data_IF_522850682772
#
_entry.id   IF_522850682772
#
_cell.length_a   1.000
_cell.length_b   1.000
_cell.length_c   1.000
_cell.angle_alpha   90.00
_cell.angle_beta   90.00
_cell.angle_gamma   90.00
#
_symmetry.space_group_name_H-M   'P 1'
#
loop_
_entity.id
_entity.type
_entity.pdbx_description
1 polymer ?
#
# COMPACT_ATOMS: atom_id res chain seq x y z
N UNK A 1 -4.46 -36.38 -13.89
CA UNK A 1 -4.15 -35.50 -15.04
C UNK A 1 -5.65 -34.91 -15.40
N UNK A 2 -5.50 -33.72 -15.40
CA UNK A 2 -6.26 -32.17 -15.51
C UNK A 2 -6.71 -32.88 -16.97
N UNK A 3 -8.19 -32.46 -16.90
CA UNK A 3 -8.29 -32.46 -18.34
C UNK A 3 -8.24 -31.22 -18.99
N UNK A 4 -7.87 -30.71 -19.72
CA UNK A 4 -7.62 -29.30 -20.80
C UNK A 4 -8.85 -29.05 -21.40
N UNK A 5 -9.21 -27.94 -21.11
CA UNK A 5 -10.51 -27.45 -21.88
C UNK A 5 -10.48 -26.15 -22.75
N UNK A 6 -10.59 -25.96 -23.70
CA UNK A 6 -10.80 -24.60 -24.30
C UNK A 6 -12.14 -24.11 -23.80
N UNK A 7 -11.74 -22.58 -23.74
CA UNK A 7 -12.81 -21.79 -23.62
C UNK A 7 -12.79 -21.08 -22.17
N UNK A 8 -13.54 -19.92 -21.97
CA UNK A 8 -13.48 -19.12 -20.49
C UNK A 8 -14.09 -19.80 -19.65
N UNK A 9 -14.40 -20.76 -19.32
CA UNK A 9 -15.26 -21.23 -18.67
C UNK A 9 -14.93 -22.65 -18.24
N UNK A 10 -14.61 -23.37 -16.61
CA UNK A 10 -14.27 -24.50 -16.45
C UNK A 10 -15.60 -25.24 -15.74
N UNK A 11 -16.86 -24.51 -16.00
CA UNK A 11 -18.28 -24.80 -14.98
C UNK A 11 -18.22 -24.53 -13.49
N UNK A 12 -17.43 -23.98 -13.02
CA UNK A 12 -16.79 -23.72 -11.69
C UNK A 12 -16.71 -22.27 -11.70
N UNK A 13 -15.77 -21.21 -12.43
CA UNK A 13 -15.38 -20.36 -12.68
C UNK A 13 -15.34 -19.53 -14.12
N UNK A 14 -15.55 -18.35 -14.40
CA UNK A 14 -15.48 -17.85 -15.85
C UNK A 14 -14.83 -16.55 -15.96
N UNK A 15 -14.02 -16.70 -16.93
CA UNK A 15 -13.57 -15.03 -16.94
C UNK A 15 -14.93 -14.46 -17.73
N UNK A 16 -14.91 -13.40 -17.42
CA UNK A 16 -15.76 -12.52 -17.62
C UNK A 16 -15.97 -11.51 -18.74
N UNK A 17 -14.84 -11.27 -18.87
CA UNK A 17 -14.33 -10.00 -20.27
C UNK A 17 -13.27 -10.54 -20.91
N UNK A 18 -12.86 -10.25 -21.67
CA UNK A 18 -11.59 -10.18 -22.79
C UNK A 18 -10.35 -9.49 -21.61
N UNK A 19 -9.01 -9.95 -22.06
CA UNK A 19 -8.02 -10.00 -21.60
C UNK A 19 -7.29 -8.47 -22.08
N UNK A 20 -6.89 -7.25 -21.79
CA UNK A 20 -6.21 -6.73 -22.54
C UNK A 20 -4.73 -6.72 -21.77
N UNK A 21 -3.76 -7.24 -22.56
CA UNK A 21 -2.24 -8.11 -22.01
C UNK A 21 -1.57 -6.54 -23.12
N UNK A 22 -0.52 -6.16 -22.19
CA UNK A 22 0.31 -5.43 -23.12
C UNK A 22 2.38 -6.34 -22.94
N UNK A 23 2.43 -6.08 -23.98
CA UNK A 23 3.83 -6.61 -24.58
C UNK A 23 5.56 -5.84 -23.49
N UNK A 24 5.86 -6.36 -22.65
CA UNK A 24 6.69 -5.56 -21.48
C UNK A 24 7.93 -5.15 -22.55
N UNK A 25 8.20 -5.82 -23.61
CA UNK A 25 9.54 -5.51 -24.59
C UNK A 25 9.11 -4.38 -25.30
N UNK A 26 7.78 -4.25 -26.28
CA UNK A 26 7.92 -3.38 -26.55
C UNK A 26 6.68 -2.20 -26.90
N UNK A 27 6.00 -2.74 -25.39
CA UNK A 27 4.66 -1.64 -25.16
C UNK A 27 3.70 -2.11 -26.09
N UNK A 28 3.48 -2.82 -27.19
CA UNK A 28 2.53 -3.42 -27.90
C UNK A 28 1.47 -4.03 -27.21
N UNK A 29 -0.23 -3.53 -27.23
CA UNK A 29 -1.11 -3.92 -26.58
C UNK A 29 -1.62 -5.39 -27.43
N UNK A 30 -2.80 -5.87 -26.74
CA UNK A 30 -3.48 -6.90 -27.52
C UNK A 30 -4.69 -7.24 -26.44
N UNK A 31 -5.61 -7.68 -27.68
CA UNK A 31 -6.85 -7.71 -26.72
C UNK A 31 -6.91 -8.91 -27.17
N UNK A 32 -7.10 -10.11 -26.21
CA UNK A 32 -7.27 -11.88 -26.27
C UNK A 32 -8.28 -12.33 -25.96
N UNK A 33 -9.47 -12.24 -27.16
CA UNK A 33 -10.55 -13.01 -26.71
C UNK A 33 -10.76 -14.36 -25.18
N UNK A 34 -11.62 -14.16 -24.42
CA UNK A 34 -11.21 -15.01 -23.82
C UNK A 34 -11.53 -16.69 -24.25
N UNK A 35 -12.59 -16.54 -24.40
CA UNK A 35 -12.89 -17.88 -25.49
C UNK A 35 -11.74 -18.79 -26.24
N UNK A 36 -10.85 -17.77 -26.04
CA UNK A 36 -9.07 -18.71 -26.91
C UNK A 36 -8.50 -18.96 -26.32
N UNK A 37 -8.97 -18.70 -24.72
CA UNK A 37 -7.60 -19.24 -23.67
C UNK A 37 -8.20 -21.11 -23.14
N UNK A 38 -6.88 -21.51 -22.96
CA UNK A 38 -6.93 -23.40 -22.21
C UNK A 38 -7.01 -22.73 -20.75
N UNK A 39 -8.10 -23.87 -20.24
CA UNK A 39 -8.68 -24.26 -18.93
C UNK A 39 -8.01 -25.78 -18.69
N UNK A 40 -7.46 -25.61 -17.39
CA UNK A 40 -6.58 -26.65 -16.61
C UNK A 40 -6.88 -26.56 -14.81
N UNK A 41 -7.83 -27.79 -14.42
CA UNK A 41 -8.18 -28.22 -13.05
C UNK A 41 -7.26 -28.87 -12.31
N UNK A 42 -7.10 -28.62 -11.30
CA UNK A 42 -6.08 -29.63 -10.57
C UNK A 42 -6.65 -28.85 -9.05
N UNK A 43 -6.42 -30.75 -7.94
CA UNK A 43 -7.13 -30.41 -6.77
C UNK A 43 -5.58 -30.98 -6.10
N UNK A 44 -5.84 -29.69 -4.96
CA UNK A 44 -5.02 -30.25 -4.00
C UNK A 44 -5.20 -29.78 -2.23
N UNK A 45 -5.43 -30.88 -2.20
CA UNK A 45 -6.10 -31.23 -0.42
C UNK A 45 -7.39 -31.12 -0.19
N UNK A 46 -8.24 -29.65 0.08
CA UNK A 46 -9.11 -28.93 0.11
C UNK A 46 -9.12 -27.87 -0.75
N UNK A 47 -8.60 -27.91 -1.93
CA UNK A 47 -8.42 -26.40 -2.55
C UNK A 47 -8.64 -27.23 -3.88
N UNK A 48 -8.94 -26.53 -5.00
CA UNK A 48 -9.32 -26.76 -6.69
C UNK A 48 -8.52 -25.31 -6.96
N UNK A 49 -7.35 -25.82 -7.97
CA UNK A 49 -7.28 -24.78 -8.47
C UNK A 49 -7.20 -25.15 -9.92
N UNK A 50 -7.79 -23.80 -10.72
CA UNK A 50 -8.23 -23.62 -11.77
C UNK A 50 -7.26 -22.43 -12.71
N UNK A 51 -6.91 -22.81 -13.63
CA UNK A 51 -5.60 -22.49 -14.23
C UNK A 51 -6.52 -22.20 -15.66
N UNK A 52 -6.53 -20.72 -16.23
CA UNK A 52 -6.22 -20.09 -17.25
C UNK A 52 -5.76 -19.94 -17.93
N UNK A 53 -5.09 -19.87 -19.25
CA UNK A 53 -3.59 -19.17 -19.68
C UNK A 53 -3.60 -19.51 -21.37
N UNK A 54 -3.08 -18.60 -21.78
CA UNK A 54 -3.06 -18.52 -23.07
C UNK A 54 -1.51 -18.45 -23.76
N UNK A 55 -0.96 -17.87 -25.27
CA UNK A 55 0.24 -17.78 -25.80
C UNK A 55 -0.22 -17.03 -26.79
N UNK A 56 0.43 -15.94 -27.18
CA UNK A 56 0.58 -15.29 -28.69
C UNK A 56 2.09 -14.96 -28.91
N UNK A 57 2.03 -14.49 -30.25
CA UNK A 57 3.72 -13.71 -30.93
C UNK A 57 3.28 -12.56 -30.88
N UNK A 58 3.81 -12.00 -30.45
CA UNK A 58 4.07 -10.16 -30.20
C UNK A 58 4.58 -9.62 -31.99
N UNK A 59 3.19 -9.38 -32.40
CA UNK A 59 3.47 -9.28 -33.93
C UNK A 59 4.63 -7.91 -34.65
N UNK A 60 4.90 -6.84 -33.59
CA UNK A 60 5.59 -6.08 -33.61
C UNK A 60 7.30 -6.40 -32.92
N UNK A 61 7.58 -7.14 -31.98
CA UNK A 61 9.17 -7.06 -31.20
C UNK A 61 9.34 -9.17 -31.80
N UNK A 62 8.02 -9.60 -31.93
CA UNK A 62 8.33 -11.68 -32.12
C UNK A 62 8.34 -12.20 -31.08
N UNK A 63 8.77 -11.90 -30.38
CA UNK A 63 8.22 -12.28 -28.26
C UNK A 63 7.12 -13.06 -27.91
N UNK A 64 7.59 -14.50 -27.54
CA UNK A 64 6.28 -15.30 -27.33
C UNK A 64 6.03 -14.49 -26.00
N UNK A 65 4.62 -14.35 -26.12
CA UNK A 65 3.79 -13.59 -24.70
C UNK A 65 2.84 -15.13 -24.00
N UNK A 66 3.22 -14.90 -22.95
CA UNK A 66 2.54 -16.23 -22.61
C UNK A 66 1.70 -15.31 -20.74
N UNK A 67 0.24 -15.49 -20.93
CA UNK A 67 -0.43 -14.87 -20.04
C UNK A 67 -1.26 -16.39 -19.58
N UNK A 68 -1.42 -16.31 -17.95
CA UNK A 68 -1.92 -16.64 -17.49
C UNK A 68 -2.67 -16.40 -15.84
N UNK A 69 -3.75 -16.87 -15.43
CA UNK A 69 -4.44 -16.44 -14.15
C UNK A 69 -4.33 -18.03 -13.29
N UNK A 70 -4.72 -17.70 -12.30
CA UNK A 70 -4.24 -19.16 -11.20
C UNK A 70 -5.85 -18.87 -10.71
N UNK A 71 -7.01 -19.33 -10.32
CA UNK A 71 -7.98 -18.78 -9.70
C UNK A 71 -8.17 -20.64 -8.59
N UNK A 72 -8.32 -19.90 -7.22
CA UNK A 72 -8.40 -21.31 -6.24
C UNK A 72 -9.45 -21.16 -5.48
N UNK A 73 -10.45 -22.57 -5.99
CA UNK A 73 -11.29 -22.60 -5.10
C UNK A 73 -11.24 -23.47 -3.82
N UNK A 74 -12.66 -23.54 -3.09
CA UNK A 74 -12.67 -24.60 -2.43
C UNK A 74 -13.69 -25.81 -2.70
N UNK A 75 -13.49 -27.01 -2.32
CA UNK A 75 -14.19 -28.16 -3.23
C UNK A 75 -15.95 -28.09 -3.39
N UNK A 76 -16.58 -26.98 -3.16
CA UNK A 76 -17.93 -26.25 -3.04
C UNK A 76 -17.81 -25.38 -4.23
N UNK A 77 -16.73 -24.84 -4.86
CA UNK A 77 -16.30 -24.03 -6.23
C UNK A 77 -16.71 -22.62 -5.85
N UNK A 78 -16.32 -22.44 -4.40
CA UNK A 78 -16.08 -20.81 -3.58
C UNK A 78 -15.13 -20.49 -4.02
N UNK A 79 -14.89 -19.03 -4.57
CA UNK A 79 -13.66 -18.44 -4.62
C UNK A 79 -13.02 -18.42 -3.45
N UNK A 80 -11.99 -18.58 -3.05
CA UNK A 80 -10.80 -18.32 -2.34
C UNK A 80 -9.53 -17.38 -2.36
N UNK A 81 -8.96 -16.85 -3.79
CA UNK A 81 -8.42 -15.94 -4.24
C UNK A 81 -8.07 -16.57 -5.99
N UNK A 82 -7.06 -15.58 -6.72
CA UNK A 82 -6.36 -15.50 -8.00
C UNK A 82 -4.76 -15.29 -7.58
N UNK A 83 -4.46 -15.17 -8.15
CA UNK A 83 -2.46 -15.41 -8.76
C UNK A 83 -2.29 -15.12 -10.41
N UNK A 84 -1.67 -13.77 -10.29
CA UNK A 84 -1.81 -13.41 -12.04
C UNK A 84 0.15 -14.04 -12.43
N UNK A 85 0.41 -14.88 -13.06
CA UNK A 85 1.78 -14.98 -13.55
C UNK A 85 1.89 -14.90 -15.02
N UNK A 86 2.86 -14.38 -15.44
CA UNK A 86 2.77 -13.68 -16.71
C UNK A 86 4.42 -13.77 -17.32
N UNK A 87 4.60 -14.24 -18.26
CA UNK A 87 6.12 -14.02 -18.65
C UNK A 87 5.79 -13.33 -20.44
N UNK A 88 6.77 -11.70 -20.07
CA UNK A 88 7.25 -11.19 -21.55
C UNK A 88 5.82 -10.64 -21.72
N UNK A 89 4.50 -10.70 -21.05
CA UNK A 89 3.42 -9.56 -20.53
C UNK A 89 2.95 -9.09 -19.63
N UNK A 90 1.90 -8.01 -19.38
CA UNK A 90 1.07 -7.46 -18.33
C UNK A 90 0.17 -7.57 -19.12
N UNK A 91 -1.09 -7.98 -18.04
CA UNK A 91 -2.15 -7.21 -17.71
C UNK A 91 -2.64 -5.94 -17.21
N UNK A 92 -3.32 -5.48 -18.78
CA UNK A 92 -3.24 -3.61 -18.70
C UNK A 92 -4.46 -3.41 -17.59
N UNK A 93 -5.23 -4.74 -17.54
CA UNK A 93 -6.56 -4.26 -16.13
C UNK A 93 -6.44 -5.66 -15.74
N UNK A 94 -6.65 -6.13 -14.12
CA UNK A 94 -6.87 -7.24 -14.02
C UNK A 94 -7.70 -7.86 -14.95
N UNK A 95 -7.34 -9.42 -14.86
CA UNK A 95 -8.89 -10.48 -15.80
C UNK A 95 -10.00 -10.53 -14.35
N UNK A 96 -11.22 -10.07 -14.85
CA UNK A 96 -12.33 -10.79 -13.90
C UNK A 96 -13.10 -11.64 -13.98
N UNK A 97 -13.11 -12.29 -12.73
CA UNK A 97 -13.17 -13.70 -12.78
C UNK A 97 -14.35 -13.65 -12.23
N UNK A 98 -15.62 -14.79 -12.70
CA UNK A 98 -16.67 -14.94 -11.82
C UNK A 98 -16.81 -16.39 -11.04
N UNK A 99 -17.75 -16.49 -10.11
CA UNK A 99 -17.76 -17.72 -9.01
C UNK A 99 -19.37 -18.12 -10.06
N UNK A 100 -19.57 -19.16 -10.68
CA UNK A 100 -20.64 -19.54 -11.38
C UNK A 100 -21.60 -20.27 -10.27
N UNK A 101 -21.38 -20.93 -9.36
CA UNK A 101 -21.50 -21.75 -7.87
C UNK A 101 -22.40 -20.21 -6.91
N UNK A 102 -21.89 -19.37 -6.71
CA UNK A 102 -22.42 -18.26 -6.17
C UNK A 102 -23.45 -17.39 -6.84
N UNK A 103 -24.83 -17.23 -5.78
CA UNK A 103 -25.94 -16.57 -6.30
C UNK A 103 -25.16 -15.34 -7.19
N UNK A 104 -25.79 -14.92 -8.20
CA UNK A 104 -25.38 -14.04 -8.28
C UNK A 104 -25.97 -12.43 -7.10
N UNK A 105 -24.74 -12.14 -6.75
CA UNK A 105 -25.41 -10.92 -6.18
C UNK A 105 -25.25 -9.66 -7.17
N UNK A 106 -25.89 -9.19 -7.60
CA UNK A 106 -26.03 -7.81 -8.27
C UNK A 106 -26.14 -6.45 -7.33
N UNK A 107 -24.84 -6.03 -7.30
CA UNK A 107 -24.46 -4.73 -6.83
C UNK A 107 -25.13 -3.93 -7.93
N UNK A 108 -26.19 -3.27 -8.08
CA UNK A 108 -26.82 -2.52 -9.25
C UNK A 108 -26.52 -0.99 -8.39
N UNK A 109 -26.01 -0.28 -9.08
CA UNK A 109 -25.68 1.54 -8.90
C UNK A 109 -27.26 2.09 -8.54
N UNK A 110 -27.33 1.79 -7.13
CA UNK A 110 -28.90 2.78 -6.95
C UNK A 110 -28.52 4.51 -7.12
N UNK A 111 -29.42 4.67 -7.87
CA UNK A 111 -29.71 6.20 -8.33
C UNK A 111 -30.63 6.61 -6.60
N UNK A 112 -30.29 7.72 -6.46
CA UNK A 112 -30.84 8.28 -5.23
C UNK A 112 -32.33 8.62 -4.50
N UNK A 113 -32.73 7.84 -3.61
CA UNK A 113 -33.84 8.76 -2.67
C UNK A 113 -33.39 8.99 -1.25
N UNK A 114 -33.29 10.21 -0.74
CA UNK A 114 -33.95 10.75 0.64
C UNK A 114 -33.12 10.37 1.41
N UNK A 115 -32.49 11.45 2.22
CA UNK A 115 -31.86 11.84 3.07
C UNK A 115 -32.80 11.08 4.45
N UNK A 116 -32.39 10.25 5.41
CA UNK A 116 -31.73 10.18 7.01
C UNK A 116 -30.93 9.16 7.55
N UNK A 117 -30.20 9.38 7.67
CA UNK A 117 -28.89 8.67 8.47
C UNK A 117 -27.60 8.86 8.29
N UNK A 118 -27.12 10.11 7.85
CA UNK A 118 -25.65 10.77 8.21
C UNK A 118 -24.31 10.26 8.82
N UNK A 119 -24.85 9.53 9.97
CA UNK A 119 -23.81 9.63 10.86
C UNK A 119 -23.45 7.91 11.04
N UNK A 120 -24.12 6.93 10.46
CA UNK A 120 -23.26 5.36 10.13
C UNK A 120 -22.79 5.24 9.04
N UNK A 121 -22.09 5.87 7.89
CA UNK A 121 -21.92 5.26 6.75
C UNK A 121 -20.38 5.77 6.42
N UNK A 122 -19.83 6.52 8.00
CA UNK A 122 -18.32 6.62 7.40
C UNK A 122 -16.76 5.28 7.71
N UNK A 123 -17.86 4.01 7.80
CA UNK A 123 -16.47 2.83 8.09
C UNK A 123 -16.71 2.16 6.39
N UNK A 124 -15.56 1.88 5.96
CA UNK A 124 -15.29 1.49 5.18
C UNK A 124 -14.91 -0.36 5.51
N UNK A 125 -15.75 -1.26 5.93
CA UNK A 125 -15.35 -2.66 5.62
C UNK A 125 -15.32 -3.23 4.53
N UNK A 126 -13.72 -3.27 3.76
CA UNK A 126 -13.56 -4.11 2.64
C UNK A 126 -12.74 -5.49 3.04
N UNK A 127 -13.72 -6.27 3.15
CA UNK A 127 -12.90 -7.76 3.43
C UNK A 127 -12.52 -8.01 2.05
N UNK A 128 -10.87 -8.09 2.95
CA UNK A 128 -9.80 -8.77 1.86
C UNK A 128 -9.45 -9.85 2.32
N UNK A 129 -10.11 -11.26 1.81
CA UNK A 129 -9.99 -12.61 2.28
C UNK A 129 -8.07 -12.53 2.44
N UNK A 130 -6.96 -12.43 2.99
CA UNK A 130 -5.85 -12.92 2.49
C UNK A 130 -6.05 -14.40 3.35
N UNK A 131 -6.63 -14.88 2.64
CA UNK A 131 -5.85 -16.76 2.99
C UNK A 131 -5.85 -16.82 4.70
N UNK A 132 -7.28 -16.86 5.20
CA UNK A 132 -7.34 -17.23 6.17
C UNK A 132 -7.21 -16.42 7.54
N UNK A 133 -6.36 -15.17 7.53
CA UNK A 133 -6.37 -14.49 8.55
C UNK A 133 -7.36 -13.38 8.96
N UNK A 134 -8.04 -13.93 9.79
CA UNK A 134 -9.38 -13.68 10.57
C UNK A 134 -9.13 -12.12 11.29
N UNK A 135 -10.17 -10.92 10.74
CA UNK A 135 -10.13 -9.66 11.54
C UNK A 135 -9.34 -8.43 10.44
N UNK A 136 -9.78 -8.38 9.21
CA UNK A 136 -9.35 -6.68 8.64
C UNK A 136 -9.55 -5.65 9.33
N UNK A 137 -8.54 -4.95 10.06
CA UNK A 137 -8.90 -4.00 10.86
C UNK A 137 -9.10 -3.24 9.65
N UNK A 138 -10.16 -2.16 10.65
CA UNK A 138 -11.53 -1.38 10.23
C UNK A 138 -10.20 0.05 10.38
N UNK A 139 -11.14 1.08 9.67
CA UNK A 139 -10.24 2.27 9.91
C UNK A 139 -11.31 3.10 9.31
N UNK A 140 -11.54 4.31 10.70
CA UNK A 140 -12.13 5.94 10.36
C UNK A 140 -11.15 6.96 9.25
N UNK A 141 -12.25 6.90 8.41
CA UNK A 141 -11.90 7.86 6.96
C UNK A 141 -12.22 9.30 7.65
N UNK A 142 -11.33 9.98 7.34
CA UNK A 142 -11.50 11.81 7.63
C UNK A 142 -12.54 12.30 6.25
N UNK A 143 -13.82 12.85 6.35
CA UNK A 143 -13.88 13.28 4.76
C UNK A 143 -13.58 14.71 4.96
N UNK A 144 -13.19 15.34 5.99
CA UNK A 144 -12.66 16.63 5.37
C UNK A 144 -11.43 17.12 4.75
N UNK A 145 -10.74 16.02 4.39
CA UNK A 145 -8.97 16.34 4.04
C UNK A 145 -8.77 15.43 3.19
N UNK A 146 -8.21 15.63 1.74
CA UNK A 146 -8.09 14.68 0.82
C UNK A 146 -6.43 14.59 0.48
N UNK A 147 -5.55 13.53 -0.11
CA UNK A 147 -4.24 13.43 -0.51
C UNK A 147 -4.11 14.71 -1.90
N UNK A 148 -3.74 15.66 -1.85
CA UNK A 148 -3.71 16.75 -3.02
C UNK A 148 -2.20 17.10 -3.36
N UNK A 149 -1.54 16.74 -4.66
CA UNK A 149 -0.40 17.19 -4.59
C UNK A 149 -0.34 17.94 -6.33
N UNK A 150 0.04 19.17 -6.15
CA UNK A 150 -0.23 20.49 -7.63
C UNK A 150 -1.61 20.79 -7.46
N UNK A 151 -2.06 20.54 -6.90
CA UNK A 151 -3.87 20.69 -6.60
C UNK A 151 -4.85 20.17 -7.40
N UNK A 152 -4.27 18.59 -7.38
CA UNK A 152 -4.61 17.25 -8.06
C UNK A 152 -4.64 16.33 -7.20
N UNK A 153 -6.23 15.88 -6.83
CA UNK A 153 -6.26 14.77 -6.32
C UNK A 153 -6.16 13.20 -6.89
N UNK A 154 -5.18 12.92 -6.67
CA UNK A 154 -4.58 11.44 -7.50
C UNK A 154 -4.61 10.01 -6.75
N UNK A 155 -5.02 10.39 -5.51
CA UNK A 155 -5.07 8.72 -4.40
C UNK A 155 -6.21 9.46 -3.39
N UNK A 156 -7.42 8.34 -3.51
CA UNK A 156 -8.39 8.53 -2.54
C UNK A 156 -7.80 8.61 -1.21
N UNK A 157 -8.71 8.79 -0.38
CA UNK A 157 -8.47 8.10 1.21
C UNK A 157 -8.96 6.93 1.57
N UNK A 158 -9.93 6.06 1.04
CA UNK A 158 -10.04 4.63 1.11
C UNK A 158 -8.67 4.08 -0.08
N UNK A 159 -7.74 4.51 -0.93
CA UNK A 159 -7.21 3.93 -1.68
C UNK A 159 -5.79 4.26 -0.70
N UNK A 160 -5.68 5.14 0.54
CA UNK A 160 -4.91 5.11 1.06
C UNK A 160 -5.22 4.18 2.39
N UNK A 161 -6.20 3.58 2.73
CA UNK A 161 -6.70 2.68 3.86
C UNK A 161 -6.45 1.13 2.92
N UNK A 162 -6.27 1.60 1.92
CA UNK A 162 -6.18 0.30 1.08
C UNK A 162 -4.95 -0.42 1.14
N UNK A 163 -3.96 1.06 0.90
CA UNK A 163 -2.84 0.62 1.29
C UNK A 163 -2.25 0.48 2.40
N UNK A 164 -2.91 1.13 3.55
CA UNK A 164 -2.63 0.40 4.86
C UNK A 164 -2.74 -1.17 5.05
N UNK A 165 -3.77 -1.32 4.75
CA UNK A 165 -4.41 -2.89 4.89
C UNK A 165 -3.47 -3.66 3.97
N UNK A 166 -3.00 -3.68 3.11
CA UNK A 166 -1.98 -3.98 2.60
C UNK A 166 -0.83 -3.85 3.18
N UNK A 167 -0.35 -3.05 3.61
CA UNK A 167 0.87 -3.06 4.25
C UNK A 167 0.98 -3.96 5.65
N UNK A 168 0.06 -3.55 6.45
CA UNK A 168 -0.26 -4.57 7.39
C UNK A 168 -0.30 -5.97 7.11
N UNK A 169 -0.78 -6.19 6.54
CA UNK A 169 -0.47 -7.80 5.54
C UNK A 169 0.76 -8.48 5.19
N UNK A 170 1.34 -7.34 4.52
CA UNK A 170 2.83 -7.76 4.13
C UNK A 170 3.56 -8.06 5.17
N UNK A 171 3.40 -7.27 6.43
CA UNK A 171 4.25 -7.09 7.83
C UNK A 171 3.78 -8.59 8.38
N UNK A 172 2.73 -8.74 8.61
CA UNK A 172 2.20 -10.11 9.39
C UNK A 172 2.40 -11.19 8.46
N UNK A 173 2.41 -11.19 7.41
CA UNK A 173 3.13 -12.55 6.60
C UNK A 173 4.61 -12.67 6.60
N UNK A 174 5.51 -11.66 6.85
CA UNK A 174 6.83 -11.94 7.09
C UNK A 174 7.35 -12.31 8.48
N UNK A 175 5.71 -12.53 9.56
CA UNK A 175 6.21 -12.26 10.55
C UNK A 175 6.08 -13.73 11.02
N UNK A 176 4.93 -14.28 9.78
CA UNK A 176 4.62 -15.79 10.05
C UNK A 176 5.47 -16.64 9.21
N UNK A 177 6.12 -16.05 8.22
CA UNK A 177 7.18 -16.25 7.37
C UNK A 177 8.70 -17.03 7.93
N UNK A 178 8.66 -15.91 8.83
CA UNK A 178 9.99 -15.41 10.17
C UNK A 178 9.97 -16.87 11.36
N UNK A 179 8.75 -16.65 11.71
CA UNK A 179 8.42 -17.48 12.71
C UNK A 179 8.65 -19.15 12.70
N UNK A 180 8.69 -19.85 11.29
CA UNK A 180 8.75 -20.86 10.83
C UNK A 180 10.39 -21.57 10.88
N UNK A 181 11.20 -20.47 11.16
CA UNK A 181 12.38 -20.71 11.69
C UNK A 181 12.82 -20.08 12.80
N UNK A 182 11.83 -20.53 13.59
CA UNK A 182 12.00 -19.85 15.13
C UNK A 182 12.87 -18.38 15.07
N UNK A 183 12.29 -17.67 14.73
CA UNK A 183 13.01 -16.09 14.45
C UNK A 183 11.34 -15.08 14.79
N UNK A 184 12.09 -14.42 15.87
CA UNK A 184 10.83 -12.82 16.30
C UNK A 184 11.82 -12.16 15.06
N UNK A 185 11.33 -11.84 13.89
CA UNK A 185 12.12 -10.89 12.73
C UNK A 185 12.06 -8.94 13.74
N UNK A 186 10.73 -9.32 13.96
CA UNK A 186 11.00 -7.47 14.93
C UNK A 186 11.74 -7.29 16.21
N UNK A 187 12.18 -8.61 16.94
CA UNK A 187 13.37 -8.42 17.90
C UNK A 187 14.37 -8.51 17.05
N UNK A 188 14.73 -8.93 16.47
CA UNK A 188 16.24 -9.02 15.35
C UNK A 188 16.40 -7.64 14.81
N UNK A 189 15.26 -7.25 13.89
CA UNK A 189 15.25 -5.68 13.12
C UNK A 189 15.51 -4.53 14.62
N UNK A 190 14.60 -4.92 15.60
CA UNK A 190 14.85 -3.76 16.82
C UNK A 190 13.36 -2.61 16.25
N UNK A 191 13.26 -1.43 17.09
CA UNK A 191 12.71 -0.41 16.86
C UNK A 191 12.85 0.40 15.83
N UNK A 192 14.21 0.81 15.40
CA UNK A 192 15.02 1.76 14.55
C UNK A 192 15.00 1.23 13.21
N UNK A 193 14.83 0.29 12.63
CA UNK A 193 14.89 -0.36 11.34
C UNK A 193 13.67 -0.66 11.29
N UNK A 194 12.30 -1.37 12.24
CA UNK A 194 11.02 -1.83 12.41
C UNK A 194 10.44 -0.42 11.61
N UNK A 195 10.45 0.69 12.00
CA UNK A 195 10.26 2.39 11.60
C UNK A 195 10.44 2.22 10.15
N UNK A 196 11.83 2.06 9.28
CA UNK A 196 12.48 2.09 8.00
C UNK A 196 11.76 1.10 7.66
N UNK A 197 11.17 0.06 7.99
CA UNK A 197 10.77 -1.43 7.07
C UNK A 197 9.11 -0.86 7.04
N UNK A 198 8.40 -0.44 7.66
CA UNK A 198 7.05 0.00 7.77
C UNK A 198 6.97 1.08 6.96
N UNK A 199 7.77 1.98 6.69
CA UNK A 199 8.02 3.20 6.16
C UNK A 199 7.43 3.01 4.49
N UNK A 200 8.92 1.96 4.36
CA UNK A 200 9.53 1.33 2.95
C UNK A 200 8.28 0.58 2.08
N UNK A 201 7.41 -0.30 3.19
CA UNK A 201 6.19 -1.28 2.80
C UNK A 201 5.22 -0.77 2.62
N UNK A 202 5.32 0.68 3.60
CA UNK A 202 3.62 1.43 3.32
C UNK A 202 3.74 2.29 2.24
N UNK A 203 5.15 2.91 1.55
CA UNK A 203 5.43 3.47 0.18
C UNK A 203 4.93 2.64 -0.84
N UNK A 204 5.61 0.94 -0.68
CA UNK A 204 5.05 0.44 -1.94
C UNK A 204 3.90 0.47 -1.87
N UNK A 205 3.22 -0.02 -1.05
CA UNK A 205 2.19 -0.25 -1.11
C UNK A 205 0.87 1.47 -1.66
N UNK A 206 1.09 2.31 -1.15
CA UNK A 206 0.81 3.71 -1.57
C UNK A 206 0.98 3.40 -3.40
N UNK A 207 1.92 3.43 -3.33
CA UNK A 207 2.49 3.35 -5.23
C UNK A 207 1.68 2.32 -5.96
N UNK A 208 1.18 1.14 -5.39
CA UNK A 208 0.39 0.47 -5.90
C UNK A 208 -1.01 0.77 -6.07
N UNK A 209 -1.68 0.99 -4.73
CA UNK A 209 -3.21 2.10 -5.35
C UNK A 209 -3.12 3.27 -5.49
N UNK A 210 -1.74 3.62 -6.03
CA UNK A 210 -2.28 4.77 -6.99
C UNK A 210 -2.64 5.06 -7.75
N UNK A 211 -2.99 3.81 -9.01
CA UNK A 211 -2.86 3.69 -10.36
C UNK A 211 -2.31 4.67 -11.15
N UNK A 212 -1.01 3.50 -10.92
CA UNK A 212 0.21 3.95 -11.33
C UNK A 212 0.25 5.91 -11.35
N UNK A 213 -0.01 6.56 -10.43
CA UNK A 213 0.33 8.14 -10.28
C UNK A 213 1.41 8.40 -9.75
N UNK A 214 1.71 7.52 -8.75
CA UNK A 214 3.08 7.66 -7.91
C UNK A 214 3.69 6.19 -8.67
N UNK A 215 5.17 6.66 -8.54
CA UNK A 215 6.11 5.89 -8.77
C UNK A 215 7.31 6.22 -7.27
N UNK A 216 8.02 4.77 -6.64
CA UNK A 216 8.96 5.32 -5.75
C UNK A 216 10.44 5.43 -6.66
N UNK A 217 11.03 6.36 -6.18
CA UNK A 217 12.02 7.21 -6.39
C UNK A 217 13.43 6.02 -6.70
N UNK A 218 13.60 5.67 -7.94
CA UNK A 218 14.40 4.65 -7.57
C UNK A 218 15.85 4.79 -7.28
N UNK A 219 16.32 6.12 -6.47
CA UNK A 219 17.23 6.23 -5.49
C UNK A 219 16.93 6.34 -4.48
N UNK A 220 18.11 5.28 -3.71
CA UNK A 220 17.50 4.85 -2.48
C UNK A 220 18.00 6.10 -1.20
N UNK A 221 18.46 7.24 -1.95
CA UNK A 221 18.42 8.36 -1.22
C UNK A 221 18.23 9.84 -1.43
N UNK A 222 16.81 9.14 -2.87
CA UNK A 222 16.36 10.15 -3.23
C UNK A 222 14.93 10.67 -2.41
N UNK A 223 14.79 11.93 -3.28
CA UNK A 223 13.90 12.89 -2.75
C UNK A 223 12.72 13.42 -3.70
N UNK A 224 11.51 13.11 -3.52
CA UNK A 224 10.73 12.89 -2.37
C UNK A 224 10.82 10.85 -2.81
N UNK A 225 10.26 10.45 -1.46
CA UNK A 225 10.21 8.55 -1.89
C UNK A 225 9.06 8.05 -2.74
N UNK A 226 8.01 9.19 -2.86
CA UNK A 226 7.53 8.40 -3.88
C UNK A 226 7.23 9.57 -5.13
N UNK A 227 7.29 9.37 -6.58
CA UNK A 227 7.37 10.16 -7.29
C UNK A 227 5.94 10.76 -7.97
N UNK A 228 5.33 11.73 -8.12
CA UNK A 228 4.05 12.25 -8.83
C UNK A 228 4.55 11.79 -10.51
N UNK A 229 3.63 11.04 -10.88
CA UNK A 229 3.85 10.52 -12.48
C UNK A 229 2.37 10.46 -12.75
N UNK A 230 1.48 11.76 -12.39
CA UNK A 230 -0.26 11.38 -12.59
C UNK A 230 -0.41 12.04 -14.25
N UNK A 231 0.48 12.94 -14.87
CA UNK A 231 -0.12 13.58 -16.19
C UNK A 231 1.08 12.48 -17.44
N UNK A 232 0.39 12.18 -18.19
CA UNK A 232 1.08 12.01 -19.60
C UNK A 232 2.55 12.79 -19.85
N UNK A 233 2.99 14.19 -19.50
CA UNK A 233 3.89 14.99 -19.14
C UNK A 233 5.37 13.84 -18.36
N UNK A 234 4.39 14.33 -17.13
CA UNK A 234 5.07 13.37 -15.67
C UNK A 234 5.66 12.20 -16.48
N UNK A 235 4.80 11.36 -16.55
CA UNK A 235 5.23 9.79 -17.30
C UNK A 235 6.20 9.45 -18.71
N UNK A 236 5.64 10.48 -19.39
CA UNK A 236 7.18 10.80 -20.61
C UNK A 236 8.47 10.85 -19.95
N UNK A 237 8.44 12.18 -19.13
CA UNK A 237 9.94 12.68 -18.03
C UNK A 237 10.24 11.36 -17.48
N UNK A 238 9.33 10.49 -16.35
CA UNK A 238 9.96 9.79 -15.73
C UNK A 238 10.16 8.80 -16.31
N UNK A 239 9.95 8.37 -17.66
CA UNK A 239 10.66 7.28 -18.95
C UNK A 239 11.88 7.78 -19.38
N UNK A 240 12.10 8.73 -19.32
CA UNK A 240 13.24 9.01 -19.54
C UNK A 240 14.75 9.13 -18.78
N UNK A 241 14.22 9.06 -17.23
CA UNK A 241 15.08 9.52 -16.38
C UNK A 241 15.70 7.61 -16.15
N UNK A 242 15.27 6.63 -16.52
CA UNK A 242 16.49 5.42 -16.40
C UNK A 242 16.45 5.13 -17.71
N UNK A 243 17.65 3.83 -17.93
CA UNK A 243 17.41 2.87 -19.22
C UNK A 243 17.32 1.69 -18.65
N UNK A 244 16.66 0.54 -19.55
CA UNK A 244 16.74 -0.43 -19.41
C UNK A 244 17.81 -1.19 -20.19
N UNK A 245 18.43 -2.53 -19.43
CA UNK A 245 19.19 -3.13 -19.33
C UNK A 245 18.95 -4.85 -19.20
N UNK A 246 19.02 -5.35 -20.15
CA UNK A 246 18.26 -6.91 -19.46
C UNK A 246 17.05 -7.18 -18.74
N UNK A 247 16.31 -6.28 -19.18
CA UNK A 247 15.21 -5.97 -18.48
C UNK A 247 14.85 -5.46 -16.74
N UNK A 248 16.20 -4.72 -16.47
CA UNK A 248 15.98 -3.70 -15.10
C UNK A 248 16.43 -2.52 -15.87
N UNK A 249 15.89 -1.92 -14.43
CA UNK A 249 15.60 -0.18 -14.71
C UNK A 249 17.04 0.53 -13.94
N UNK A 250 17.74 0.94 -14.26
CA UNK A 250 18.72 1.40 -14.16
C UNK A 250 18.54 3.02 -14.20
N UNK A 251 18.78 3.63 -12.84
CA UNK A 251 18.22 4.83 -12.92
C UNK A 251 19.60 5.46 -13.42
N UNK A 252 19.57 6.95 -13.78
CA UNK A 252 20.51 7.92 -14.87
C UNK A 252 20.82 8.67 -13.40
N UNK A 253 21.32 9.88 -13.20
CA UNK A 253 21.79 10.93 -12.60
C UNK A 253 20.96 11.48 -11.29
N UNK A 254 21.35 11.11 -10.42
CA UNK A 254 20.72 11.20 -9.00
C UNK A 254 20.23 12.48 -9.06
N UNK A 255 20.53 13.80 -9.58
CA UNK A 255 20.25 15.31 -9.60
C UNK A 255 18.50 15.27 -10.08
N UNK A 256 18.59 13.87 -11.49
CA UNK A 256 17.23 14.23 -11.62
C UNK A 256 15.93 13.64 -11.05
N UNK A 257 16.68 13.13 -9.48
CA UNK A 257 15.50 12.35 -9.26
C UNK A 257 15.33 13.28 -7.54
N UNK A 258 16.69 13.93 -7.38
CA UNK A 258 16.75 14.77 -6.21
C UNK A 258 16.98 15.99 -5.61
N UNK A 259 16.28 17.04 -6.08
CA UNK A 259 14.70 17.01 -5.88
C UNK A 259 14.07 16.57 -7.14
N UNK A 260 13.24 15.73 -7.25
CA UNK A 260 12.66 14.99 -8.47
C UNK A 260 11.48 16.60 -9.06
N UNK A 261 12.07 16.49 -10.54
CA UNK A 261 10.96 18.05 -11.35
C UNK A 261 9.74 18.43 -10.88
N UNK A 262 9.16 17.73 -10.67
CA UNK A 262 7.46 17.10 -10.62
C UNK A 262 7.09 17.06 -9.44
N UNK A 263 7.62 17.01 -8.11
CA UNK A 263 7.66 16.46 -7.07
C UNK A 263 7.06 15.36 -6.75
N UNK A 264 6.13 15.38 -5.67
CA UNK A 264 6.04 13.78 -5.08
C UNK A 264 5.57 13.92 -3.53
N UNK A 265 5.43 12.91 -3.09
CA UNK A 265 5.06 12.66 -1.54
C UNK A 265 6.74 11.94 -0.94
N UNK A 266 6.76 12.64 0.14
CA UNK A 266 7.85 12.16 1.22
C UNK A 266 6.66 11.25 2.07
N UNK A 267 7.41 10.18 2.59
CA UNK A 267 6.52 9.12 3.45
C UNK A 267 7.71 9.09 5.28
N UNK A 268 7.25 8.75 5.86
CA UNK A 268 7.75 9.24 6.86
C UNK A 268 7.13 8.32 8.15
N UNK A 269 7.71 7.43 8.82
CA UNK A 269 6.95 6.40 9.72
C UNK A 269 7.38 6.72 11.36
N UNK A 270 6.31 6.70 12.48
CA UNK A 270 6.91 7.11 13.91
C UNK A 270 6.21 5.72 14.63
N UNK A 271 6.60 5.26 15.51
CA UNK A 271 5.80 4.59 17.02
C UNK A 271 5.25 5.50 18.11
N UNK A 272 5.89 7.40 17.83
CA UNK A 272 5.79 8.15 18.67
C UNK A 272 6.70 7.51 19.82
N UNK A 273 7.00 9.30 20.01
CA UNK A 273 7.69 9.22 21.55
C UNK A 273 7.23 8.92 22.76
N UNK A 274 7.63 8.32 23.83
CA UNK A 274 7.66 7.80 24.94
C UNK A 274 8.07 8.10 25.75
N UNK A 275 8.18 8.46 26.98
CA UNK A 275 8.68 9.18 28.00
C UNK A 275 10.10 8.88 28.34
N UNK A 276 11.28 9.37 28.84
CA UNK A 276 12.49 8.81 29.08
C UNK A 276 12.43 7.54 29.86
N UNK A 277 13.57 6.37 29.90
CA UNK A 277 13.29 5.05 31.00
C UNK A 277 13.68 5.82 32.08
N UNK A 278 14.18 6.69 32.52
CA UNK A 278 14.21 7.21 33.87
C UNK A 278 13.00 7.37 34.59
N UNK A 279 11.60 7.68 33.64
CA UNK A 279 10.55 7.95 34.64
C UNK A 279 9.44 7.28 34.40
N UNK A 280 9.45 6.19 33.39
CA UNK A 280 8.41 4.73 33.00
C UNK A 280 9.37 3.77 31.96
N UNK A 281 9.67 2.30 32.35
CA UNK A 281 10.11 1.18 31.69
C UNK A 281 9.74 1.47 30.21
N UNK A 282 10.61 1.64 29.26
CA UNK A 282 9.88 1.55 27.83
C UNK A 282 9.39 0.61 27.44
N UNK A 283 8.18 0.05 26.71
CA UNK A 283 7.83 -1.00 26.15
C UNK A 283 8.88 -2.19 25.45
N UNK A 284 8.57 -3.17 25.57
CA UNK A 284 9.71 -3.87 24.81
C UNK A 284 8.39 -4.14 23.29
N UNK A 285 9.39 -4.63 22.89
CA UNK A 285 9.33 -5.26 21.08
C UNK A 285 8.10 -6.21 21.32
N UNK A 286 7.04 -5.99 20.72
CA UNK A 286 5.82 -6.55 20.50
C UNK A 286 4.38 -6.06 21.36
N UNK A 287 4.88 -4.90 22.65
CA UNK A 287 4.16 -4.55 23.26
C UNK A 287 3.46 -2.76 22.93
N UNK A 288 2.00 -2.87 23.57
CA UNK A 288 1.29 -1.48 22.49
C UNK A 288 1.92 -0.18 22.83
N UNK A 289 1.96 0.55 22.64
CA UNK A 289 2.92 1.95 22.95
C UNK A 289 1.61 3.12 22.82
N UNK A 290 0.93 2.77 22.31
CA UNK A 290 -0.09 4.15 22.20
C UNK A 290 -0.45 4.85 24.00
N UNK A 291 -0.50 4.08 24.73
CA UNK A 291 -0.57 4.75 26.20
C UNK A 291 -0.08 5.91 26.97
N UNK A 292 1.46 5.52 26.52
CA UNK A 292 2.85 5.69 26.75
C UNK A 292 2.80 6.95 25.90
N UNK A 293 2.57 7.05 24.32
CA UNK A 293 2.73 7.94 23.41
C UNK A 293 2.85 9.26 23.75
N UNK A 294 3.60 10.36 23.91
CA UNK A 294 3.48 11.91 24.07
C UNK A 294 3.24 12.50 23.68
N UNK A 295 3.82 12.51 21.84
CA UNK A 295 4.10 13.47 20.51
C UNK A 295 5.01 12.46 19.76
N UNK A 296 4.55 13.06 18.56
CA UNK A 296 5.66 12.01 17.15
C UNK A 296 6.79 12.75 17.26
N UNK A 297 7.44 12.00 16.06
CA UNK A 297 8.84 12.17 16.28
C UNK A 297 9.29 11.80 14.63
N UNK A 298 8.47 12.47 13.82
CA UNK A 298 8.78 11.85 12.39
C UNK A 298 10.19 12.46 12.31
N UNK A 299 10.84 12.22 11.13
CA UNK A 299 12.37 12.76 10.86
C UNK A 299 12.27 12.83 9.38
N UNK A 300 12.67 13.98 8.72
CA UNK A 300 13.10 14.25 7.82
C UNK A 300 14.80 14.73 7.63
N UNK A 301 15.37 14.01 6.35
CA UNK A 301 17.12 14.48 5.87
C UNK A 301 17.14 16.32 5.43
N UNK A 302 16.14 16.78 5.10
CA UNK A 302 15.58 17.49 4.45
C UNK A 302 14.74 18.85 5.16
N UNK A 303 14.98 19.81 5.54
CA UNK A 303 13.67 20.83 6.08
C UNK A 303 13.11 21.46 4.86
N UNK A 304 13.15 21.27 3.82
CA UNK A 304 12.53 21.56 2.64
C UNK A 304 11.60 20.55 2.60
N UNK A 305 10.95 19.62 3.09
CA UNK A 305 9.92 18.32 2.82
C UNK A 305 8.61 19.29 3.64
N UNK A 306 8.00 19.62 2.11
CA UNK A 306 6.59 20.26 2.21
C UNK A 306 5.09 19.52 1.71
N UNK A 307 5.48 18.19 1.05
CA UNK A 307 4.37 17.27 1.04
C UNK A 307 4.36 15.70 1.52
N UNK A 308 4.04 15.59 2.72
CA UNK A 308 3.93 14.76 3.37
C UNK A 308 2.98 13.40 3.80
N UNK A 309 3.47 12.37 3.64
CA UNK A 309 2.54 11.20 4.34
C UNK A 309 3.05 10.55 5.24
N UNK A 310 2.84 11.15 6.39
CA UNK A 310 2.96 10.23 7.50
C UNK A 310 2.39 9.36 8.53
N UNK A 311 2.55 8.17 8.71
CA UNK A 311 2.12 7.05 9.86
C UNK A 311 2.64 6.98 11.10
N UNK A 312 1.96 6.55 11.84
CA UNK A 312 2.02 6.16 13.52
C UNK A 312 1.20 5.48 13.42
N UNK A 313 2.58 3.87 13.60
CA UNK A 313 2.67 2.63 13.84
C UNK A 313 2.40 2.20 15.27
N UNK A 314 2.38 1.16 15.42
CA UNK A 314 2.02 0.31 16.93
C UNK A 314 2.17 -0.99 16.74
N UNK A 315 2.40 -1.65 17.69
CA UNK A 315 2.03 -3.33 17.73
C UNK A 315 0.79 -3.99 18.33
N UNK A 316 0.30 -4.19 17.98
CA UNK A 316 -1.14 -4.96 17.80
C UNK A 316 -0.97 -6.75 17.69
N UNK A 317 -1.18 -7.11 18.37
CA UNK A 317 -0.86 -8.97 18.38
C UNK A 317 0.14 -8.80 18.16
N UNK A 318 1.33 -7.96 18.95
CA UNK A 318 3.17 -8.42 18.46
C UNK A 318 3.32 -7.89 17.45
N UNK A 319 2.92 -7.55 16.25
CA UNK A 319 2.83 -7.20 14.91
C UNK A 319 2.35 -5.28 14.71
N UNK A 320 3.65 -5.08 13.71
CA UNK A 320 4.02 -4.04 13.73
C UNK A 320 2.86 -3.48 13.01
N UNK A 321 1.59 -2.55 12.99
CA UNK A 321 0.19 -2.10 12.23
C UNK A 321 0.25 -0.69 12.26
N UNK A 322 0.18 -0.09 11.29
CA UNK A 322 -0.24 0.98 10.89
C UNK A 322 -1.45 1.47 11.81
N UNK A 323 -1.50 2.40 12.42
CA UNK A 323 -2.58 2.99 13.28
C UNK A 323 -2.95 4.08 13.19
N UNK A 324 -2.75 5.33 12.22
CA UNK A 324 -3.20 6.56 11.93
C UNK A 324 -2.39 6.52 11.07
N UNK A 325 -2.80 7.96 9.80
CA UNK A 325 -1.96 8.12 8.68
C UNK A 325 -2.61 9.36 8.51
N UNK A 326 -1.97 10.19 8.45
CA UNK A 326 -1.78 11.98 8.40
C UNK A 326 -1.18 12.86 6.70
N UNK A 327 -1.32 13.54 6.21
CA UNK A 327 -1.26 14.52 5.34
C UNK A 327 -0.90 15.76 5.34
N UNK A 328 0.09 16.20 4.44
CA UNK A 328 -0.31 18.08 4.51
C UNK A 328 0.55 18.16 3.48
N UNK A 329 0.93 18.87 2.80
CA UNK A 329 1.34 19.66 1.38
C UNK A 329 1.85 20.92 1.54
N UNK A 330 1.50 21.84 2.56
CA UNK A 330 1.90 22.75 2.92
C UNK A 330 2.85 22.84 4.11
N UNK A 331 3.35 21.72 4.66
CA UNK A 331 4.71 22.27 5.04
C UNK A 331 5.92 22.74 5.25
N UNK A 332 6.77 23.93 6.10
CA UNK A 332 7.76 24.73 5.86
C UNK A 332 8.77 24.42 6.62
N UNK A 333 10.14 25.58 6.26
CA UNK A 333 11.04 24.96 6.85
C UNK A 333 10.79 25.30 8.67
N UNK A 334 10.18 26.10 8.78
CA UNK A 334 9.67 26.46 9.92
C UNK A 334 8.81 25.54 11.19
N UNK A 335 8.12 24.55 10.28
CA UNK A 335 8.19 22.92 11.08
C UNK A 335 8.71 21.81 11.46
N UNK A 336 10.06 21.88 11.06
CA UNK A 336 11.04 21.33 11.23
C UNK A 336 12.07 21.79 12.36
N UNK A 337 12.68 21.21 12.89
CA UNK A 337 13.76 21.53 13.52
C UNK A 337 15.02 21.60 13.07
N UNK A 338 15.86 22.42 13.93
CA UNK A 338 17.27 22.78 13.61
C UNK A 338 17.63 20.66 13.54
N UNK A 339 18.93 20.55 12.30
CA UNK A 339 19.59 20.02 11.92
C UNK A 339 20.33 19.15 12.89
N UNK A 340 20.28 18.26 13.38
CA UNK A 340 20.81 17.69 14.34
C UNK A 340 22.04 16.64 13.65
N UNK A 341 22.88 17.28 13.59
CA UNK A 341 24.56 16.18 13.43
C UNK A 341 24.60 14.59 14.08
N UNK A 342 25.11 13.90 13.42
CA UNK A 342 25.83 12.76 14.23
C UNK A 342 26.64 13.23 15.36
N UNK A 343 26.56 13.00 16.71
CA UNK A 343 27.66 12.87 17.48
C UNK A 343 28.70 11.85 17.61
N UNK A 344 29.80 11.96 17.53
CA UNK A 344 31.37 11.47 17.55
C UNK A 344 30.86 10.43 18.69
N UNK A 345 30.76 8.73 18.35
CA UNK A 345 30.44 7.74 19.03
C UNK A 345 29.03 7.79 19.32
N UNK A 346 28.36 7.99 18.90
CA UNK A 346 26.69 8.24 18.79
C UNK A 346 25.84 7.27 17.76
N UNK A 347 25.25 6.48 18.14
CA UNK A 347 24.62 5.50 17.50
C UNK A 347 23.92 6.27 15.95
N UNK A 348 24.02 7.38 15.69
CA UNK A 348 23.68 8.16 14.55
C UNK A 348 24.68 7.93 13.45
N UNK A 349 24.23 7.93 12.50
CA UNK A 349 24.96 7.71 11.07
C UNK A 349 25.10 9.42 9.92
N UNK A 350 23.58 9.69 10.25
CA UNK A 350 23.07 10.84 9.42
C UNK A 350 22.53 12.12 9.89
N UNK A 351 22.36 13.15 9.77
CA UNK A 351 22.18 14.42 9.86
C UNK A 351 20.57 13.97 9.85
N UNK A 352 19.59 14.78 10.42
CA UNK A 352 18.37 14.86 10.90
C UNK A 352 17.77 16.09 11.58
N UNK A 353 16.38 16.52 10.83
CA UNK A 353 15.82 17.25 11.17
C UNK A 353 14.16 16.84 11.82
N UNK A 354 14.03 16.99 13.28
CA UNK A 354 12.53 16.05 14.00
C UNK A 354 12.03 17.02 13.94
N UNK A 355 10.59 17.07 13.17
CA UNK A 355 9.60 17.58 13.24
C UNK A 355 9.41 18.42 14.64
N UNK A 356 8.85 20.02 14.61
CA UNK A 356 8.48 20.38 15.82
C UNK A 356 6.91 20.46 16.18
N UNK A 357 6.85 21.05 17.26
CA UNK A 357 5.26 21.40 17.75
C UNK A 357 4.25 21.94 16.40
N UNK A 358 4.83 22.74 16.45
CA UNK A 358 4.17 23.56 14.67
C UNK A 358 3.65 22.03 13.66
N UNK A 359 4.74 22.10 12.91
CA UNK A 359 4.59 20.72 12.41
C UNK A 359 3.78 19.79 12.53
N UNK A 360 3.96 19.10 14.25
CA UNK A 360 3.57 18.04 14.33
C UNK A 360 1.54 18.75 14.19
N UNK A 361 1.53 19.80 14.77
CA UNK A 361 0.19 20.56 14.79
C UNK A 361 -0.83 20.81 13.63
N UNK A 362 0.56 21.00 12.62
CA UNK A 362 -0.32 21.03 11.03
C UNK A 362 -0.82 19.61 10.23
N UNK A 363 0.21 18.54 10.67
CA UNK A 363 0.34 17.09 10.23
C UNK A 363 -1.14 16.83 10.95
N UNK A 364 -1.52 16.53 12.40
CA UNK A 364 -2.76 16.25 12.94
C UNK A 364 -3.95 16.81 12.24
N UNK A 365 -3.84 18.43 11.78
CA UNK A 365 -4.85 19.07 11.45
C UNK A 365 -5.50 18.20 10.08
N UNK A 366 -4.18 17.28 9.43
CA UNK A 366 -4.64 16.45 8.16
C UNK A 366 -4.39 15.26 8.58
N UNK A 367 -5.18 14.71 9.49
CA UNK A 367 -5.52 13.25 9.46
C UNK A 367 -6.19 13.00 8.44
N UNK A 368 -5.52 11.46 7.98
CA UNK A 368 -6.74 10.57 6.92
C UNK A 368 -7.20 9.48 7.03
N UNK A 369 -6.85 8.94 7.91
CA UNK A 369 -7.60 7.88 8.49
C UNK A 369 -6.81 6.92 9.84
N UNK A 370 -7.59 6.78 10.67
CA UNK A 370 -7.21 6.03 12.10
C UNK A 370 -7.85 4.95 12.40
N UNK A 371 -7.46 3.46 12.97
CA UNK A 371 -7.93 2.56 12.95
C UNK A 371 -9.23 2.72 14.24
N UNK A 372 -10.21 1.68 13.79
CA UNK A 372 -11.27 2.13 14.45
C UNK A 372 -11.57 0.53 15.81
N UNK A 373 -10.66 0.98 16.55
CA UNK A 373 -10.45 0.27 17.72
C UNK A 373 -10.64 2.01 19.08
N UNK A 374 -11.55 1.33 20.08
CA UNK A 374 -11.55 2.88 20.91
C UNK A 374 -10.28 3.35 21.42
N UNK A 375 -8.96 2.19 22.40
CA UNK A 375 -8.17 3.06 22.65
C UNK A 375 -7.01 3.68 21.71
N UNK A 376 -7.21 3.61 20.43
CA UNK A 376 -6.52 4.70 19.56
C UNK A 376 -7.29 6.04 19.55
N UNK A 377 -8.99 5.92 19.17
CA UNK A 377 -9.64 6.46 18.84
C UNK A 377 -9.64 7.63 19.91
N UNK A 378 -9.80 7.28 21.57
CA UNK A 378 -9.75 7.98 22.73
C UNK A 378 -8.65 8.50 22.75
N UNK A 379 -7.23 8.14 22.89
CA UNK A 379 -6.39 8.87 22.76
C UNK A 379 -5.52 9.65 21.70
N UNK A 380 -6.06 9.85 20.95
CA UNK A 380 -5.55 10.49 19.38
C UNK A 380 -6.67 11.67 19.18
N UNK A 381 -7.83 11.25 19.79
CA UNK A 381 -9.12 12.17 19.45
C UNK A 381 -8.65 13.46 21.13
N UNK A 382 -8.57 12.92 22.51
CA UNK A 382 -8.17 13.08 23.50
C UNK A 382 -6.79 14.39 23.84
N UNK A 383 -5.82 13.88 22.85
CA UNK A 383 -4.84 14.86 22.48
C UNK A 383 -4.64 15.74 21.32
N UNK A 384 -6.34 15.68 21.11
CA UNK A 384 -6.12 16.37 19.53
C UNK A 384 -5.50 16.28 18.45
N UNK A 385 -4.87 15.16 18.52
CA UNK A 385 -3.91 14.64 17.15
C UNK A 385 -5.16 14.40 16.07
N UNK A 386 -6.08 13.76 16.03
CA UNK A 386 -7.22 13.47 15.08
C UNK A 386 -8.53 14.64 15.19
N UNK A 387 -9.28 15.21 14.66
CA UNK A 387 -10.56 15.60 14.49
C UNK A 387 -11.99 15.05 14.49
N UNK A 388 -11.58 13.85 15.20
CA UNK A 388 -12.35 12.58 15.26
C UNK A 388 -13.19 12.97 16.71
N UNK A 389 -14.87 13.10 16.45
CA UNK A 389 -15.46 13.45 17.68
C UNK A 389 -16.36 11.97 18.13
N UNK A 390 -16.10 11.54 19.63
CA UNK A 390 -16.88 10.18 19.55
C UNK A 390 -18.31 10.61 19.96
N UNK A 391 -19.16 10.51 19.51
CA UNK A 391 -20.89 11.00 19.67
C UNK A 391 -20.95 10.22 20.71
N UNK A 392 -20.95 10.42 21.86
CA UNK A 392 -21.45 10.44 23.54
C UNK A 392 -23.33 10.02 23.24
#
# INVERSE_FOLDING_TARGET
MGHMINGCSDGTFEIAEDWLIECIICGSRYNIDRHTLCVTVSEHGDRVEHYFFGEAKCDCCGERLFYRVKVYGDKDGKFLYEDHECDDVDFVQPPVIRSLHSKPQFIAPALCEDEVDKHRKNSVSHHYDFGGINMAEQYIINPGHSVVANGLQFISNEQIVEAILFCNSAIRSLDEQTKQFDINIFEALGMRNLSGIVGEYFAKSVQRFSNECLHSNLHQDGYPDLLLTATPEQKEYFSTLYTIENGKKYPRDKALFSPYRYGGIEVKATCGSTPPASRIPKPLIGEKRIDLVTTFDWKAHHRETNNLLAILWDFLDEVPTIVACFYRNDLSIDDWGEIVQPREGGGRTTSVSIMNSSGIKKMCGGWIAVIDRPEYIEKLAGRKWIGYRVSG
#
